data_IF_828715162631
#
_entry.id   IF_828715162631
#
_cell.length_a   1.000
_cell.length_b   1.000
_cell.length_c   1.000
_cell.angle_alpha   90.00
_cell.angle_beta   90.00
_cell.angle_gamma   90.00
#
_symmetry.space_group_name_H-M   'P 1'
#
loop_
_entity.id
_entity.type
_entity.pdbx_description
1 polymer ?
#
# COMPACT_ATOMS: atom_id res chain seq x y z
N UNK A 1 -22.39 4.94 -25.90
CA UNK A 1 -21.08 4.76 -25.43
C UNK A 1 -20.94 3.16 -25.79
N UNK A 2 -19.76 2.66 -26.25
CA UNK A 2 -19.21 1.64 -26.03
C UNK A 2 -17.93 1.11 -25.49
N UNK A 3 -18.18 0.33 -24.53
CA UNK A 3 -16.98 0.00 -23.63
C UNK A 3 -15.78 -0.59 -24.09
N UNK A 4 -14.92 0.03 -23.92
CA UNK A 4 -13.54 -1.02 -24.56
C UNK A 4 -13.21 -1.76 -23.26
N UNK A 5 -12.93 -3.14 -23.16
CA UNK A 5 -12.79 -3.79 -22.32
C UNK A 5 -11.32 -3.75 -22.68
N UNK A 6 -10.36 -3.73 -21.94
CA UNK A 6 -8.47 -3.79 -21.69
C UNK A 6 -8.48 -5.46 -21.40
N UNK A 7 -7.62 -6.03 -21.69
CA UNK A 7 -6.61 -7.19 -21.26
C UNK A 7 -6.49 -7.28 -19.46
N UNK A 8 -6.32 -8.07 -18.78
CA UNK A 8 -6.05 -8.16 -17.35
C UNK A 8 -4.97 -7.45 -17.38
N UNK A 9 -3.85 -7.38 -17.97
CA UNK A 9 -2.83 -6.89 -17.99
C UNK A 9 -2.46 -5.52 -18.77
N UNK A 10 -3.18 -4.39 -18.90
CA UNK A 10 -3.42 -3.59 -19.71
C UNK A 10 -2.72 -2.17 -18.60
N UNK A 11 -2.21 -2.77 -17.91
CA UNK A 11 -1.28 -1.37 -17.12
C UNK A 11 -0.26 -2.08 -16.64
N UNK A 12 0.88 -2.18 -17.37
CA UNK A 12 2.23 -2.40 -17.46
C UNK A 12 2.77 -1.21 -16.35
N UNK A 13 3.45 -1.78 -15.33
CA UNK A 13 4.75 -0.87 -14.75
C UNK A 13 5.76 -1.03 -15.31
N UNK A 14 6.11 -0.04 -15.91
CA UNK A 14 7.91 0.25 -16.26
C UNK A 14 8.58 0.98 -15.38
N UNK A 15 9.75 -0.13 -14.75
CA UNK A 15 10.51 0.67 -13.60
C UNK A 15 10.92 2.16 -13.50
N UNK A 16 11.03 3.02 -12.55
CA UNK A 16 11.58 4.09 -12.68
C UNK A 16 13.38 3.95 -12.69
N UNK A 17 13.80 4.81 -13.19
CA UNK A 17 15.22 4.79 -12.86
C UNK A 17 15.69 5.40 -11.55
N UNK A 18 15.01 5.48 -10.70
CA UNK A 18 15.21 5.79 -9.56
C UNK A 18 14.80 4.78 -8.32
N UNK A 19 14.25 3.42 -9.13
CA UNK A 19 13.46 2.26 -8.30
C UNK A 19 14.99 1.24 -8.04
N UNK A 20 14.51 0.94 -6.81
CA UNK A 20 15.71 -0.15 -6.17
C UNK A 20 16.26 -0.82 -7.13
N UNK A 21 17.38 -1.31 -7.42
CA UNK A 21 17.67 -2.66 -7.98
C UNK A 21 18.25 -3.88 -7.34
N UNK A 22 18.36 -3.61 -5.83
CA UNK A 22 18.89 -4.35 -4.68
C UNK A 22 18.36 -4.11 -3.48
N UNK A 23 17.48 -4.54 -3.20
CA UNK A 23 16.29 -4.51 -2.08
C UNK A 23 16.70 -5.39 -0.88
N UNK A 24 17.58 -5.00 0.24
CA UNK A 24 17.85 -5.93 1.36
C UNK A 24 16.43 -6.39 2.52
N UNK A 25 15.69 -7.02 2.09
CA UNK A 25 14.33 -7.28 2.87
C UNK A 25 14.58 -7.01 4.57
N UNK A 26 14.03 -6.90 5.09
CA UNK A 26 13.83 -6.58 6.46
C UNK A 26 12.81 -7.26 7.07
N UNK A 27 12.41 -8.62 7.36
CA UNK A 27 11.66 -9.63 8.26
C UNK A 27 11.85 -9.25 9.55
N UNK A 28 10.74 -8.61 10.23
CA UNK A 28 10.55 -8.52 11.87
C UNK A 28 9.72 -9.68 12.66
N UNK A 29 10.45 -10.92 12.63
CA UNK A 29 9.59 -11.78 13.39
C UNK A 29 8.33 -11.73 14.48
N UNK A 30 8.70 -11.40 15.27
CA UNK A 30 8.05 -10.88 16.29
C UNK A 30 8.63 -9.14 17.36
N UNK A 31 7.89 -8.41 16.05
CA UNK A 31 8.06 -6.77 17.19
C UNK A 31 7.39 -6.79 18.17
N UNK A 32 8.15 -5.94 19.00
CA UNK A 32 7.56 -5.24 20.06
C UNK A 32 6.77 -4.24 19.57
N UNK A 33 6.58 -3.49 18.54
CA UNK A 33 5.57 -2.25 17.99
C UNK A 33 5.24 -2.67 16.23
N UNK A 34 4.20 -3.17 16.02
CA UNK A 34 4.03 -3.24 14.65
C UNK A 34 4.44 -1.89 14.04
N UNK A 35 5.31 -1.61 12.91
CA UNK A 35 5.14 -0.37 12.16
C UNK A 35 4.47 -0.78 11.55
N UNK A 36 3.24 0.28 10.59
CA UNK A 36 2.30 0.13 9.49
C UNK A 36 3.03 1.35 8.60
N UNK A 37 3.20 1.13 7.81
CA UNK A 37 3.04 2.56 6.46
C UNK A 37 2.00 2.79 5.80
N UNK A 38 2.17 3.88 5.82
CA UNK A 38 0.69 4.65 5.15
C UNK A 38 1.39 5.68 3.34
N UNK A 39 1.58 5.32 2.98
CA UNK A 39 1.81 6.21 1.30
C UNK A 39 0.96 7.08 1.34
N UNK A 40 0.64 7.73 1.64
CA UNK A 40 -0.74 8.72 0.73
C UNK A 40 0.36 10.26 0.47
N UNK A 41 -0.55 10.90 -0.14
CA UNK A 41 -0.50 12.35 -0.60
C UNK A 41 -1.38 12.69 0.85
N UNK A 42 -1.62 14.02 0.05
CA UNK A 42 -2.40 15.12 1.75
C UNK A 42 -3.87 14.91 1.74
N UNK A 43 -3.87 14.69 0.19
CA UNK A 43 -5.30 14.71 -0.20
C UNK A 43 -6.06 13.27 -0.12
N UNK A 44 -5.44 12.32 0.22
CA UNK A 44 -6.00 10.92 0.65
C UNK A 44 -6.39 10.90 1.85
N UNK A 45 -5.66 11.89 2.95
CA UNK A 45 -5.73 11.63 4.19
C UNK A 45 -7.44 12.31 4.49
N UNK A 46 -8.59 11.59 4.75
CA UNK A 46 -9.79 12.32 5.16
C UNK A 46 -9.89 11.71 6.60
N UNK A 47 -10.99 12.17 7.37
CA UNK A 47 -11.60 12.03 8.60
C UNK A 47 -12.09 10.39 8.65
N UNK A 48 -12.48 9.81 7.52
CA UNK A 48 -13.05 8.19 7.73
C UNK A 48 -11.84 7.20 7.34
N UNK A 49 -10.71 7.76 7.00
CA UNK A 49 -9.60 6.72 6.63
C UNK A 49 -8.84 6.99 8.39
N UNK A 50 -8.75 7.91 8.76
CA UNK A 50 -8.14 8.39 10.16
C UNK A 50 -8.39 7.84 10.94
N UNK A 51 -10.14 8.07 10.98
CA UNK A 51 -11.00 7.13 12.11
C UNK A 51 -10.69 5.72 11.73
N UNK A 52 -11.00 5.43 10.65
CA UNK A 52 -10.58 3.39 10.63
C UNK A 52 -9.28 2.97 11.24
N UNK A 53 -8.18 4.49 11.41
CA UNK A 53 -6.78 3.96 11.91
C UNK A 53 -6.74 3.91 13.41
N UNK A 54 -7.64 4.43 13.84
CA UNK A 54 -7.49 4.72 15.30
C UNK A 54 -8.57 3.79 15.30
N UNK A 55 -9.54 3.13 15.27
CA UNK A 55 -9.65 2.21 15.41
C UNK A 55 -9.53 0.81 15.23
N UNK A 56 -8.58 0.67 14.59
CA UNK A 56 -7.00 -0.70 14.52
C UNK A 56 -6.56 -0.21 15.94
N UNK A 57 -6.04 1.02 15.90
CA UNK A 57 -5.09 1.08 17.03
C UNK A 57 -5.64 0.71 18.20
N UNK A 58 -6.96 0.96 18.67
CA UNK A 58 -7.51 0.78 19.76
C UNK A 58 -8.07 -0.44 20.52
N UNK A 59 -8.33 -1.27 19.30
CA UNK A 59 -8.61 -2.70 19.17
C UNK A 59 -7.78 -3.44 19.20
N UNK A 60 -6.23 -3.41 18.32
CA UNK A 60 -5.70 -4.46 18.36
C UNK A 60 -4.65 -4.87 19.64
N UNK A 61 -4.01 -6.18 19.51
CA UNK A 61 -3.67 -6.38 21.00
C UNK A 61 -2.06 -6.64 20.63
N UNK A 62 -1.84 -6.01 19.87
CA UNK A 62 -0.79 -5.38 19.74
C UNK A 62 -0.10 -4.01 19.72
N UNK A 63 1.38 -3.61 20.04
CA UNK A 63 1.23 -2.02 19.48
C UNK A 63 1.40 -1.69 18.38
N UNK A 64 0.49 -0.51 18.18
CA UNK A 64 1.12 0.25 16.80
C UNK A 64 1.53 1.12 16.79
N UNK A 65 2.17 1.58 15.27
CA UNK A 65 2.89 2.89 15.19
C UNK A 65 2.61 2.75 13.67
N UNK A 66 2.14 3.93 13.45
CA UNK A 66 2.04 4.69 11.91
C UNK A 66 2.94 5.70 11.26
N UNK A 67 3.42 5.09 10.17
CA UNK A 67 4.74 6.08 9.53
C UNK A 67 3.71 6.46 8.57
N UNK A 68 3.75 8.04 8.30
CA UNK A 68 3.22 8.23 7.10
C UNK A 68 3.60 9.40 6.13
N UNK A 69 4.28 8.51 5.27
CA UNK A 69 5.23 8.75 4.12
C UNK A 69 4.41 9.85 3.35
N UNK A 70 4.76 11.01 3.45
CA UNK A 70 3.11 11.85 2.80
C UNK A 70 3.74 12.57 1.69
N UNK A 71 3.58 12.68 0.20
CA UNK A 71 3.43 13.17 -0.82
C UNK A 71 2.64 14.44 -0.83
N UNK A 72 3.70 15.71 -1.26
CA UNK A 72 2.85 17.02 -0.90
C UNK A 72 2.91 17.52 0.41
N UNK A 73 3.24 17.07 0.97
CA UNK A 73 3.67 17.64 2.62
C UNK A 73 4.59 18.11 2.89
N UNK A 74 4.70 19.73 2.91
CA UNK A 74 5.83 20.05 2.44
C UNK A 74 5.62 21.63 3.77
N UNK A 75 6.84 22.15 3.48
CA UNK A 75 7.11 24.16 4.25
C UNK A 75 5.95 23.92 5.42
N UNK A 76 5.36 25.14 5.25
CA UNK A 76 4.05 25.68 6.25
C UNK A 76 2.59 23.86 6.15
N UNK A 77 2.64 23.38 4.83
CA UNK A 77 1.92 22.46 5.27
C UNK A 77 1.74 21.03 6.04
N UNK A 78 2.96 21.09 5.75
CA UNK A 78 3.56 20.01 6.87
C UNK A 78 2.73 20.27 8.28
N UNK A 79 3.41 21.08 9.20
CA UNK A 79 2.36 21.23 10.87
C UNK A 79 1.33 21.03 10.66
N UNK A 80 0.52 21.33 9.44
CA UNK A 80 -0.73 21.10 9.87
C UNK A 80 -1.48 19.76 9.77
N UNK A 81 -1.12 19.00 8.61
CA UNK A 81 -1.09 18.12 8.12
C UNK A 81 -0.50 16.58 9.57
N UNK A 82 0.10 17.00 9.93
CA UNK A 82 0.54 16.53 11.19
C UNK A 82 0.22 17.03 12.30
N UNK A 83 -0.33 17.59 12.86
CA UNK A 83 -1.35 18.21 13.50
C UNK A 83 -3.07 17.52 13.61
N UNK A 84 -3.16 17.11 12.40
CA UNK A 84 -4.24 16.39 11.47
C UNK A 84 -4.46 15.11 11.84
N UNK A 85 -3.43 14.77 11.76
CA UNK A 85 -3.13 13.09 12.13
C UNK A 85 -2.90 12.83 13.85
N UNK A 86 -2.02 13.66 14.30
CA UNK A 86 -2.45 13.71 16.11
C UNK A 86 -3.56 13.72 16.12
N UNK A 87 -4.08 14.61 15.78
CA UNK A 87 -5.79 14.42 16.44
C UNK A 87 -6.40 13.38 16.58
N UNK A 88 -6.19 12.34 15.94
CA UNK A 88 -6.76 10.69 15.59
C UNK A 88 -6.16 10.29 16.29
N UNK A 89 -4.69 10.24 16.12
CA UNK A 89 -3.57 8.63 16.59
C UNK A 89 -3.18 9.42 17.86
N UNK A 90 -2.53 10.38 17.86
CA UNK A 90 -1.64 10.92 19.23
C UNK A 90 -0.18 10.69 18.61
N UNK A 91 0.24 10.36 20.02
CA UNK A 91 1.67 10.16 19.46
C UNK A 91 2.30 8.50 18.53
N UNK A 92 0.90 7.46 18.50
CA UNK A 92 1.05 6.45 18.15
C UNK A 92 1.29 6.76 16.12
N UNK A 93 1.25 7.66 15.97
CA UNK A 93 1.75 8.27 14.72
C UNK A 93 2.92 9.53 13.82
N UNK A 94 3.78 8.82 13.25
CA UNK A 94 4.84 10.18 13.13
C UNK A 94 4.37 10.44 11.56
N UNK A 95 4.29 11.58 10.90
CA UNK A 95 3.73 12.14 9.97
C UNK A 95 5.01 12.84 9.16
N UNK A 96 6.02 12.00 8.43
CA UNK A 96 6.73 12.14 7.59
C UNK A 96 6.73 13.36 6.42
N UNK A 97 7.32 14.65 6.20
CA UNK A 97 7.43 14.70 5.43
C UNK A 97 7.56 14.74 4.28
N UNK A 98 7.14 15.61 2.66
CA UNK A 98 7.83 15.16 1.78
C UNK A 98 9.32 14.78 1.29
N UNK A 99 9.86 13.56 0.93
CA UNK A 99 10.98 13.67 0.80
C UNK A 99 11.45 13.11 -0.84
N UNK A 100 12.89 13.07 -0.98
CA UNK A 100 13.49 12.45 -2.47
C UNK A 100 12.90 10.85 -2.14
N UNK A 101 12.35 10.35 -3.10
CA UNK A 101 12.52 9.07 -3.33
C UNK A 101 12.64 7.97 -3.01
N UNK A 102 14.63 7.67 -2.53
CA UNK A 102 14.98 6.62 -1.67
C UNK A 102 14.61 7.20 -0.14
N UNK A 103 14.17 8.46 0.16
CA UNK A 103 14.37 8.49 1.45
C UNK A 103 12.97 7.94 2.26
N UNK A 104 12.12 8.42 1.35
CA UNK A 104 10.51 8.07 1.55
C UNK A 104 10.68 6.40 0.88
N UNK A 105 11.17 5.39 0.87
CA UNK A 105 11.65 4.14 0.41
C UNK A 105 12.07 3.69 1.77
N UNK A 106 13.07 4.46 2.85
CA UNK A 106 13.82 3.97 3.70
C UNK A 106 12.51 4.16 4.62
N UNK A 107 11.81 5.12 4.56
CA UNK A 107 10.66 5.02 5.43
C UNK A 107 9.60 4.03 5.33
N UNK A 108 9.39 3.24 4.62
CA UNK A 108 8.43 2.28 4.21
C UNK A 108 8.88 0.69 4.84
N UNK A 109 10.61 0.87 4.02
CA UNK A 109 11.73 -0.40 4.73
C UNK A 109 11.62 -0.60 5.92
N UNK A 110 11.00 0.46 6.78
CA UNK A 110 11.18 0.32 8.01
C UNK A 110 10.03 -0.53 9.10
N UNK A 111 8.64 -0.44 7.95
CA UNK A 111 7.59 -1.09 8.37
C UNK A 111 7.41 -2.50 8.17
N UNK A 112 6.32 -3.44 9.03
CA UNK A 112 5.96 -4.80 8.57
C UNK A 112 4.80 -4.96 7.72
N UNK A 113 4.05 -3.67 7.66
CA UNK A 113 2.83 -4.06 6.97
C UNK A 113 2.41 -2.03 6.02
N UNK A 114 1.69 -2.47 5.16
CA UNK A 114 1.16 -1.09 4.91
C UNK A 114 -0.46 -1.65 4.81
N UNK A 115 -0.94 -0.02 5.08
CA UNK A 115 -2.64 -0.02 4.63
C UNK A 115 -2.68 1.24 3.83
N UNK A 116 -3.59 0.84 2.58
CA UNK A 116 -3.78 1.53 1.63
C UNK A 116 -5.15 2.38 1.95
N UNK A 117 -5.15 4.02 1.45
CA UNK A 117 -5.76 4.90 1.57
C UNK A 117 -7.30 4.38 1.29
N UNK A 118 -8.43 4.63 1.67
CA UNK A 118 -9.88 5.01 0.88
C UNK A 118 -10.44 6.30 0.78
N UNK A 119 -11.55 6.30 0.24
CA UNK A 119 -11.60 5.53 -1.21
C UNK A 119 -11.04 5.65 -2.14
N UNK A 120 -9.81 6.48 -2.50
CA UNK A 120 -8.64 6.29 -3.46
C UNK A 120 -7.93 5.52 -3.59
N UNK A 121 -7.43 4.73 -2.72
CA UNK A 121 -6.42 3.63 -3.08
C UNK A 121 -5.18 3.82 -2.91
N UNK A 122 -4.11 3.37 -3.71
CA UNK A 122 -2.94 3.59 -3.09
C UNK A 122 -2.36 3.42 -4.66
N UNK A 123 -2.63 3.18 -6.05
CA UNK A 123 -1.92 2.35 -7.05
C UNK A 123 -0.26 2.15 -6.71
N UNK A 124 0.58 3.43 -6.89
CA UNK A 124 2.25 3.42 -6.92
C UNK A 124 2.50 2.87 -5.60
N UNK A 125 1.74 3.40 -4.82
CA UNK A 125 2.10 2.66 -3.32
C UNK A 125 2.08 1.54 -2.96
N UNK A 126 1.15 0.78 -3.88
CA UNK A 126 1.39 -0.82 -3.67
C UNK A 126 2.79 -1.36 -4.97
N UNK A 127 3.30 -0.50 -5.83
CA UNK A 127 3.91 -0.73 -6.58
C UNK A 127 5.48 -0.80 -5.40
N UNK A 128 5.47 0.19 -4.63
CA UNK A 128 6.46 0.54 -4.11
C UNK A 128 6.49 -0.39 -2.61
N UNK A 129 5.26 -1.10 -2.00
CA UNK A 129 5.04 -2.02 -1.33
C UNK A 129 5.32 -2.97 -1.59
N UNK A 130 5.65 -3.69 -2.83
CA UNK A 130 5.88 -5.26 -3.39
C UNK A 130 6.94 -4.78 -3.62
N UNK A 131 7.77 -3.51 -4.03
CA UNK A 131 9.19 -3.48 -4.01
C UNK A 131 9.92 -4.00 -3.03
N UNK A 132 9.30 -3.33 -1.71
CA UNK A 132 9.95 -3.44 -0.21
C UNK A 132 9.51 -4.89 0.68
N UNK A 133 8.92 -5.93 -0.31
CA UNK A 133 8.37 -7.06 0.05
C UNK A 133 7.56 -6.73 1.28
N UNK A 134 6.66 -6.05 1.28
CA UNK A 134 5.71 -5.78 2.26
C UNK A 134 4.09 -6.32 1.59
N UNK A 135 3.37 -6.42 2.55
CA UNK A 135 2.01 -6.66 2.45
C UNK A 135 1.18 -5.58 2.97
N UNK A 136 0.03 -5.48 2.45
CA UNK A 136 -0.88 -4.49 2.92
C UNK A 136 -2.41 -5.36 2.97
N UNK A 137 -2.89 -4.35 3.47
CA UNK A 137 -4.83 -4.53 3.51
C UNK A 137 -5.46 -3.32 2.41
N UNK A 138 -6.52 -3.39 1.52
CA UNK A 138 -6.90 -2.47 0.86
C UNK A 138 -8.51 -2.17 0.95
N UNK A 139 -9.44 -1.31 0.84
CA UNK A 139 -10.32 -1.45 0.56
C UNK A 139 -11.14 -0.98 -0.95
N UNK A 140 -11.94 -2.06 -1.59
CA UNK A 140 -12.86 -1.99 -2.75
C UNK A 140 -14.16 -1.50 -2.72
N UNK A 141 -14.99 -0.95 -3.10
CA UNK A 141 -15.98 0.15 -3.43
C UNK A 141 -16.37 -0.44 -4.56
N UNK A 142 -17.67 0.12 -5.04
CA UNK A 142 -18.82 0.29 -5.86
C UNK A 142 -18.11 1.06 -7.46
N UNK A 143 -17.43 2.36 -6.92
CA UNK A 143 -16.69 2.96 -7.75
C UNK A 143 -15.69 2.42 -8.25
N UNK A 144 -15.43 3.04 -9.65
CA UNK A 144 -14.12 2.81 -10.53
C UNK A 144 -12.38 2.81 -10.04
N UNK A 145 -12.61 3.68 -9.44
CA UNK A 145 -11.28 4.15 -8.74
C UNK A 145 -10.79 3.39 -7.20
N UNK A 146 -11.91 2.74 -7.22
CA UNK A 146 -11.69 1.75 -5.90
C UNK A 146 -11.49 0.38 -5.87
N UNK A 147 -11.59 0.05 -7.03
CA UNK A 147 -11.32 -1.13 -7.55
C UNK A 147 -9.74 -1.54 -8.47
N UNK A 148 -9.06 0.01 -8.59
CA UNK A 148 -7.71 -0.25 -8.94
C UNK A 148 -6.88 -1.29 -7.39
N UNK A 149 -6.68 -1.36 -6.45
CA UNK A 149 -6.03 -1.50 -5.51
C UNK A 149 -6.55 -2.91 -5.46
N UNK A 150 -7.58 -3.15 -5.41
CA UNK A 150 -8.18 -4.84 -5.63
C UNK A 150 -7.60 -5.66 -7.02
N UNK A 151 -7.70 -5.05 -8.35
CA UNK A 151 -7.55 -5.52 -9.69
C UNK A 151 -5.43 -5.50 -8.72
N UNK A 152 -4.46 -4.89 -8.60
CA UNK A 152 -3.36 -5.31 -8.37
C UNK A 152 -2.99 -6.15 -7.07
N UNK A 153 -4.11 -6.46 -6.17
CA UNK A 153 -3.67 -7.50 -5.09
C UNK A 153 -4.18 -8.82 -5.68
N UNK A 154 -5.09 -9.02 -6.77
CA UNK A 154 -5.74 -10.33 -7.44
C UNK A 154 -4.32 -10.54 -8.39
N UNK A 155 -3.48 -9.19 -9.02
CA UNK A 155 -2.68 -9.75 -9.86
C UNK A 155 -1.59 -10.81 -9.12
N UNK A 156 -1.40 -9.91 -8.01
CA UNK A 156 -0.08 -10.53 -7.14
C UNK A 156 -0.71 -12.11 -6.43
N UNK A 157 -1.69 -12.53 -6.61
CA UNK A 157 -2.32 -13.88 -6.19
C UNK A 157 -1.99 -13.54 -4.24
N UNK A 158 -2.34 -12.47 -3.92
CA UNK A 158 -2.49 -12.30 -2.76
C UNK A 158 -4.29 -12.99 -2.36
N UNK A 159 -4.21 -13.30 -1.03
CA UNK A 159 -5.66 -14.05 -0.13
C UNK A 159 -6.49 -12.71 -0.59
N UNK A 160 -7.62 -13.18 -0.70
CA UNK A 160 -9.06 -12.20 -0.99
C UNK A 160 -9.40 -11.53 0.34
N UNK A 161 -9.35 -12.25 1.53
CA UNK A 161 -9.25 -11.43 2.76
C UNK A 161 -8.43 -10.31 3.16
N UNK A 162 -7.30 -9.81 2.14
CA UNK A 162 -6.99 -8.59 2.21
C UNK A 162 -7.54 -7.77 1.29
N UNK A 163 -8.98 -7.56 0.86
CA UNK A 163 -9.18 -6.68 -0.13
C UNK A 163 -10.36 -6.34 0.28
N UNK A 164 -10.60 -5.55 1.56
CA UNK A 164 -11.74 -5.24 2.57
C UNK A 164 -13.26 -4.86 1.54
N UNK A 165 -14.06 -5.49 1.33
CA UNK A 165 -15.68 -4.39 1.28
C UNK A 165 -16.02 -3.76 1.70
N UNK A 166 -15.64 -3.76 3.24
CA UNK A 166 -16.68 -2.32 3.87
C UNK A 166 -15.61 -1.89 4.76
N UNK A 167 -15.55 -0.38 5.65
CA UNK A 167 -14.62 0.02 6.71
C UNK A 167 -14.37 -1.05 7.47
N UNK A 168 -15.39 -1.35 8.07
CA UNK A 168 -15.61 -2.47 9.11
C UNK A 168 -14.55 -3.95 8.56
N UNK A 169 -14.75 -4.39 7.84
CA UNK A 169 -13.93 -5.33 6.96
C UNK A 169 -12.42 -4.67 6.92
N UNK A 170 -11.97 -3.83 6.52
CA UNK A 170 -10.90 -3.28 6.23
C UNK A 170 -9.96 -3.22 7.87
N UNK A 171 -10.94 -2.51 9.48
CA UNK A 171 -10.34 -2.60 10.40
C UNK A 171 -10.24 -4.39 10.45
N UNK A 172 -11.09 -5.29 10.59
CA UNK A 172 -11.22 -6.21 10.81
C UNK A 172 -9.43 -7.05 10.06
N UNK A 173 -9.34 -7.12 9.33
CA UNK A 173 -8.32 -7.53 8.54
C UNK A 173 -7.19 -6.75 8.71
N UNK A 174 -6.77 -5.51 8.55
CA UNK A 174 -5.99 -4.95 8.85
C UNK A 174 -5.40 -5.36 10.69
N UNK A 175 -6.29 -5.36 11.38
CA UNK A 175 -5.80 -5.67 13.10
C UNK A 175 -5.45 -7.27 12.87
N UNK A 176 -6.27 -8.24 11.89
CA UNK A 176 -5.77 -9.75 11.95
C UNK A 176 -4.57 -9.66 11.68
N UNK A 177 -3.62 -8.92 10.13
CA UNK A 177 -2.66 -8.56 9.80
C UNK A 177 -1.53 -7.99 10.91
N UNK A 178 -1.80 -7.39 11.49
CA UNK A 178 -1.13 -6.96 12.65
C UNK A 178 -0.75 -8.10 13.50
N UNK A 179 -2.03 -8.33 14.10
CA UNK A 179 -1.95 -9.35 15.18
C UNK A 179 -1.25 -11.06 14.83
N UNK A 180 -1.06 -10.97 13.53
CA UNK A 180 -0.45 -12.31 12.99
C UNK A 180 0.34 -12.43 12.84
N UNK A 181 1.71 -12.10 13.24
CA UNK A 181 3.04 -12.34 12.78
C UNK A 181 3.60 -13.22 11.98
N UNK A 182 3.03 -14.55 12.05
CA UNK A 182 3.35 -15.38 11.07
C UNK A 182 2.82 -16.01 9.63
N UNK A 183 1.55 -15.16 9.81
CA UNK A 183 0.92 -14.91 8.52
C UNK A 183 0.88 -14.07 7.87
N UNK A 184 1.69 -13.23 8.45
CA UNK A 184 1.89 -11.27 7.91
C UNK A 184 3.40 -12.12 6.97
N UNK A 185 4.61 -12.46 7.76
CA UNK A 185 5.48 -13.08 7.50
C UNK A 185 5.75 -13.99 5.94
N UNK A 186 4.39 -15.02 6.13
CA UNK A 186 4.39 -15.87 5.15
C UNK A 186 3.60 -15.26 4.17
N UNK A 187 2.70 -14.30 4.19
CA UNK A 187 2.63 -13.29 2.90
C UNK A 187 3.74 -12.57 2.31
N UNK A 188 4.43 -12.07 3.03
CA UNK A 188 5.50 -11.14 2.74
C UNK A 188 6.97 -12.19 2.10
N UNK A 189 7.06 -13.20 2.57
CA UNK A 189 8.05 -14.05 1.53
C UNK A 189 7.19 -14.37 0.48
N UNK A 190 5.77 -15.16 0.26
CA UNK A 190 5.06 -15.41 -1.19
C UNK A 190 5.79 -13.92 -2.10
N UNK A 191 5.40 -12.41 -1.80
CA UNK A 191 5.73 -11.69 -2.58
C UNK A 191 7.04 -11.44 -3.02
N UNK A 192 8.01 -11.56 -1.98
CA UNK A 192 9.34 -11.89 -2.63
C UNK A 192 9.74 -12.79 -2.80
N UNK A 193 9.77 -14.06 -3.06
CA UNK A 193 9.67 -15.07 -3.82
C UNK A 193 9.04 -15.62 -4.81
N UNK A 194 8.10 -14.87 -5.08
CA UNK A 194 7.59 -14.71 -6.31
C UNK A 194 7.93 -13.49 -7.23
N UNK A 195 8.45 -12.31 -6.96
CA UNK A 195 9.24 -11.41 -7.38
C UNK A 195 7.90 -10.51 -7.86
N UNK A 196 7.44 -9.99 -6.82
CA UNK A 196 5.92 -9.72 -7.30
C UNK A 196 6.12 -8.43 -8.04
N UNK A 197 7.14 -7.78 -8.14
CA UNK A 197 7.16 -6.47 -9.88
C UNK A 197 7.34 -7.01 -11.40
N UNK A 198 7.60 -8.16 -10.97
CA UNK A 198 7.93 -9.10 -12.44
C UNK A 198 6.30 -9.49 -12.85
N UNK A 199 5.46 -9.80 -11.75
CA UNK A 199 4.15 -9.97 -11.95
C UNK A 199 3.09 -8.42 -12.97
N UNK A 200 3.60 -7.50 -12.62
CA UNK A 200 3.30 -6.09 -12.94
C UNK A 200 4.12 -5.93 -14.52
N UNK A 201 4.73 -6.18 -14.39
CA UNK A 201 5.92 -5.89 -15.71
C UNK A 201 5.95 -6.57 -17.00
N UNK A 202 4.98 -7.42 -16.78
CA UNK A 202 6.48 -8.82 -17.65
C UNK A 202 5.25 -9.25 -18.67
N UNK A 203 3.96 -8.64 -18.81
CA UNK A 203 2.58 -8.82 -19.88
C UNK A 203 2.89 -8.38 -21.09
N UNK A 204 3.05 -7.38 -21.48
CA UNK A 204 2.40 -5.84 -22.25
C UNK A 204 3.51 -6.04 -23.58
N UNK A 205 4.74 -6.05 -23.13
CA UNK A 205 5.94 -5.57 -24.59
C UNK A 205 5.35 -7.43 -25.67
N UNK A 206 5.22 -8.34 -25.30
CA UNK A 206 5.22 -9.34 -26.34
C UNK A 206 3.75 -9.37 -26.88
N UNK A 207 2.83 -8.77 -26.24
CA UNK A 207 1.37 -8.16 -26.82
C UNK A 207 1.18 -7.19 -28.24
N UNK A 208 1.90 -5.69 -27.28
CA UNK A 208 2.01 -5.19 -28.31
C UNK A 208 2.49 -5.50 -29.93
N UNK A 209 3.77 -5.93 -29.60
CA UNK A 209 4.86 -6.27 -30.82
C UNK A 209 3.74 -7.00 -31.41
N UNK A 210 2.74 -7.58 -31.33
CA UNK A 210 2.29 -8.69 -32.21
C UNK A 210 1.33 -8.37 -33.06
N UNK A 211 0.73 -7.20 -32.59
CA UNK A 211 -0.38 -6.10 -32.89
C UNK A 211 0.04 -5.06 -34.29
N UNK A 212 1.21 -5.32 -35.02
CA UNK A 212 1.31 -4.75 -36.25
C UNK A 212 0.13 -4.20 -36.60
N UNK A 213 -0.26 -3.15 -36.84
CA UNK A 213 -1.49 -2.31 -37.44
C UNK A 213 -1.63 -2.98 -38.72
N UNK A 214 -3.09 -2.81 -38.70
CA UNK A 214 -3.23 -3.48 -40.35
C UNK A 214 -2.91 -2.32 -41.12
N UNK A 215 -2.33 -2.69 -42.36
CA UNK A 215 -1.96 -1.60 -43.48
C UNK A 215 -3.60 -1.00 -44.29
#
# INVERSE_FOLDING_TARGET
ETLLRLPKDALPYVPSSLAPTDVQYVLRENPEVVNIGIAATTMKLNPYFLEALKVIRDRAKVKIHFHFALGQSSGITHPYIARFIRTYLGDDATAHPHSPYNRYLDILHNCDMMLNPFPFGNTNGIIDMVTLGLVGVCKTGPEVHEHIDEGLFKRLGLPEWLIAGSVEDYIERAIRLAENHQERLALRRHIIENNGLKTYSAAIQAQWAKRSLPN
#
